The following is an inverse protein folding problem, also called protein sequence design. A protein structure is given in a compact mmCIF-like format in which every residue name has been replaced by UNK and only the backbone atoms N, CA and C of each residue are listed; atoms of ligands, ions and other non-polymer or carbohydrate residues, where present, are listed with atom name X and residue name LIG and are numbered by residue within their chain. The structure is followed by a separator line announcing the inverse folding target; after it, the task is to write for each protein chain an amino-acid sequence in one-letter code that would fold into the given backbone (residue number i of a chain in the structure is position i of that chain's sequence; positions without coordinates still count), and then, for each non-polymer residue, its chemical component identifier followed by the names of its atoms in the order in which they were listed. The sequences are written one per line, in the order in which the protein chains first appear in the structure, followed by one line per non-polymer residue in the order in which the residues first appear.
data_IF_003346298790
#
_entry.id   IF_003346298790
#
_cell.length_a   1.000
_cell.length_b   1.000
_cell.length_c   1.000
_cell.angle_alpha   90.00
_cell.angle_beta   90.00
_cell.angle_gamma   90.00
#
_symmetry.space_group_name_H-M   'P 1'
#
loop_
_entity.id
_entity.type
_entity.pdbx_description
1 polymer ?
#
# COMPACT_ATOMS: atom_id res chain seq x y z
N UNK A 1 14.82 13.39 -4.79
CA UNK A 1 13.54 14.36 -4.54
C UNK A 1 12.82 12.76 -3.99
N UNK A 2 12.06 12.99 -3.56
CA UNK A 2 11.21 12.14 -2.34
C UNK A 2 9.50 12.55 -3.11
N UNK A 3 8.96 11.60 -3.51
CA UNK A 3 7.32 11.80 -3.85
C UNK A 3 6.69 11.66 -2.99
N UNK A 4 5.79 12.20 -1.83
CA UNK A 4 4.76 11.49 -0.98
C UNK A 4 3.51 11.73 -1.12
N UNK A 5 2.64 10.46 -0.88
CA UNK A 5 0.90 10.64 -1.24
C UNK A 5 0.31 10.72 0.32
N UNK A 6 -0.54 11.60 0.43
CA UNK A 6 -1.77 11.56 1.42
C UNK A 6 -2.94 10.23 1.10
N UNK A 7 -3.83 9.69 1.59
CA UNK A 7 -5.10 9.36 1.45
C UNK A 7 -5.52 10.30 0.64
N UNK A 8 -6.05 11.48 0.91
CA UNK A 8 -6.70 12.69 0.01
C UNK A 8 -6.31 12.33 -1.13
N UNK A 9 -5.37 11.57 -2.09
CA UNK A 9 -4.76 11.32 -3.29
C UNK A 9 -3.87 12.91 -3.40
N UNK A 10 -3.43 13.74 -2.68
CA UNK A 10 -2.66 14.96 -2.56
C UNK A 10 -1.99 14.04 -2.63
N UNK A 11 -0.64 14.77 -3.75
CA UNK A 11 0.98 14.46 -3.43
C UNK A 11 1.72 15.93 -3.52
N UNK A 12 2.92 15.76 -2.54
CA UNK A 12 3.89 16.15 -2.40
C UNK A 12 5.45 16.10 -2.59
N UNK A 13 6.10 16.27 -3.52
CA UNK A 13 7.61 16.60 -3.87
C UNK A 13 8.56 17.32 -2.92
N UNK A 14 9.55 16.52 -2.33
CA UNK A 14 10.68 17.20 -1.19
C UNK A 14 11.93 16.77 -1.94
N UNK A 15 13.00 17.85 -1.54
CA UNK A 15 13.93 17.45 -2.30
C UNK A 15 14.97 17.20 -0.54
N UNK A 16 14.19 17.36 0.24
CA UNK A 16 14.76 17.04 1.38
C UNK A 16 14.26 16.08 2.48
N UNK A 17 15.66 15.02 3.04
CA UNK A 17 15.46 14.12 3.82
C UNK A 17 14.46 14.47 5.61
N UNK A 18 14.39 15.33 5.44
CA UNK A 18 14.17 15.85 6.90
C UNK A 18 12.92 15.82 6.48
N UNK A 19 12.45 16.51 5.64
CA UNK A 19 10.94 17.08 5.36
C UNK A 19 10.27 15.69 4.89
N UNK A 20 10.61 14.77 4.05
CA UNK A 20 10.29 13.91 4.04
C UNK A 20 9.83 12.65 5.25
N UNK A 21 10.79 12.81 6.37
CA UNK A 21 10.55 11.98 7.58
C UNK A 21 9.66 12.55 8.38
N UNK A 22 9.12 13.94 8.35
CA UNK A 22 8.36 14.48 8.73
C UNK A 22 6.59 14.72 8.37
N UNK A 23 6.79 14.70 6.86
CA UNK A 23 5.60 13.71 6.16
C UNK A 23 5.48 12.11 6.48
N UNK A 24 6.09 11.34 6.86
CA UNK A 24 6.17 10.29 7.10
C UNK A 24 5.36 10.19 8.22
N UNK A 25 5.88 10.79 9.40
CA UNK A 25 5.50 10.99 10.54
C UNK A 25 3.80 11.48 10.60
N UNK A 26 3.49 12.49 9.90
CA UNK A 26 2.35 13.44 9.62
C UNK A 26 1.33 11.85 8.96
N UNK A 27 1.59 10.73 8.52
CA UNK A 27 0.96 10.09 8.18
C UNK A 27 0.81 9.88 6.58
N UNK A 28 1.84 10.63 5.92
CA UNK A 28 2.01 10.25 4.68
C UNK A 28 2.96 9.32 4.44
N UNK A 29 2.54 8.80 2.61
CA UNK A 29 2.91 7.13 2.57
C UNK A 29 4.09 8.16 1.31
N UNK A 30 5.47 7.24 1.33
CA UNK A 30 6.39 7.22 0.38
C UNK A 30 5.93 6.61 -0.97
N UNK A 31 5.37 7.28 -2.40
CA UNK A 31 5.38 7.17 -3.35
C UNK A 31 6.75 6.31 -4.51
N UNK A 32 7.31 5.63 -4.39
CA UNK A 32 8.37 5.43 -5.00
C UNK A 32 8.14 5.07 -6.29
N UNK A 33 8.12 5.44 -7.30
CA UNK A 33 7.93 5.49 -8.76
C UNK A 33 8.67 4.76 -9.11
N UNK A 34 8.96 3.36 -8.29
CA UNK A 34 9.72 2.26 -8.87
C UNK A 34 8.69 1.26 -9.47
N UNK A 35 8.84 0.80 -10.98
CA UNK A 35 7.74 -0.37 -10.98
C UNK A 35 8.43 -1.61 -10.67
N UNK A 36 7.59 -1.99 -9.79
CA UNK A 36 7.36 -2.93 -8.94
C UNK A 36 6.60 -3.59 -8.27
N UNK A 37 5.21 -4.12 -8.64
CA UNK A 37 4.79 -5.62 -8.42
C UNK A 37 5.40 -6.39 -7.05
N UNK A 38 3.94 -5.51 -6.56
CA UNK A 38 3.53 -6.48 -5.42
C UNK A 38 1.71 -6.75 -5.32
N UNK A 39 1.44 -7.63 -5.98
CA UNK A 39 1.34 -8.82 -5.52
C UNK A 39 1.88 -9.25 -4.79
N UNK A 40 0.49 -8.63 -3.92
CA UNK A 40 0.14 -9.61 -2.54
C UNK A 40 -1.23 -9.55 -2.09
N UNK A 41 -1.64 -10.65 -3.11
CA UNK A 41 -2.74 -11.36 -3.27
C UNK A 41 -4.33 -10.97 -2.26
N UNK A 42 -5.14 -10.82 -2.64
CA UNK A 42 -6.28 -11.10 -2.45
C UNK A 42 -5.92 -12.60 -1.67
N UNK A 43 -5.72 -12.50 0.06
CA UNK A 43 -6.39 -14.15 0.23
C UNK A 43 -7.77 -13.90 0.60
N UNK A 44 -8.33 -14.29 -1.11
CA UNK A 44 -9.89 -14.79 -1.18
C UNK A 44 -9.60 -15.90 -0.45
N UNK A 45 -10.84 -15.54 0.39
CA UNK A 45 -11.49 -16.93 1.08
C UNK A 45 -12.00 -17.83 0.99
N UNK A 46 -11.35 -18.80 0.12
CA UNK A 46 -12.01 -20.30 0.23
C UNK A 46 -12.77 -20.71 2.04
N UNK A 47 -14.13 -20.54 1.99
CA UNK A 47 -14.62 -21.99 3.11
C UNK A 47 -14.76 -23.04 1.96
N UNK A 48 -14.02 -24.09 2.64
CA UNK A 48 -14.57 -25.35 1.96
C UNK A 48 -15.52 -25.94 3.16
N UNK A 49 -16.35 -25.02 3.06
CA UNK A 49 -17.82 -25.54 3.63
C UNK A 49 -18.68 -26.66 2.91
N UNK A 50 -17.75 -27.53 2.46
CA UNK A 50 -18.50 -28.44 1.47
C UNK A 50 -19.00 -30.00 2.51
N UNK A 51 -20.33 -29.84 2.91
CA UNK A 51 -20.99 -31.27 3.27
C UNK A 51 -21.00 -32.15 2.66
N UNK A 52 -21.15 -33.67 3.16
CA UNK A 52 -20.31 -34.84 2.59
C UNK A 52 -22.18 -34.83 1.88
N UNK A 53 -22.70 -35.39 0.58
CA UNK A 53 -23.03 -35.74 0.14
C UNK A 53 -22.99 -37.64 -0.55
N UNK A 54 -23.80 -38.91 0.39
CA UNK A 54 -23.42 -39.92 0.45
C UNK A 54 -23.83 -40.42 -1.22
N UNK A 55 -23.14 -41.67 -1.19
CA UNK A 55 -23.47 -43.07 -1.76
C UNK A 55 -22.64 -43.98 -1.27
#
# INVERSE_FOLDING_TARGET
MYTLEKEDRQRVTVASEIQKSAFLACGWKEVKSEEKVEESEPEVAKPKVGRPPKK
#
